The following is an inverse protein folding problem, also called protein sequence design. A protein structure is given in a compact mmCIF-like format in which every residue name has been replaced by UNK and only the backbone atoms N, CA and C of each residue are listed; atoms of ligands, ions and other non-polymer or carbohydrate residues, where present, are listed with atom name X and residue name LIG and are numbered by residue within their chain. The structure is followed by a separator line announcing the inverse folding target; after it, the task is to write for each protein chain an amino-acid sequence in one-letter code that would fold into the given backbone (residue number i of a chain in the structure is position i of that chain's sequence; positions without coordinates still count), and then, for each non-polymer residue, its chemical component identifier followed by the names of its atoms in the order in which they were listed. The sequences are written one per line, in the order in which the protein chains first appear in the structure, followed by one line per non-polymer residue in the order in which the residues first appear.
data_IF_183738995470
#
_entry.id   IF_183738995470
#
_cell.length_a   1.000
_cell.length_b   1.000
_cell.length_c   1.000
_cell.angle_alpha   90.00
_cell.angle_beta   90.00
_cell.angle_gamma   90.00
#
_symmetry.space_group_name_H-M   'P 1'
#
loop_
_entity.id
_entity.type
_entity.pdbx_description
1 polymer ?
#
# COMPACT_ATOMS: atom_id res chain seq x y z
N UNK A 1 -16.38 -78.88 29.81
CA UNK A 1 -17.25 -79.27 29.11
C UNK A 1 -16.70 -78.02 27.62
N UNK A 2 -16.43 -78.62 26.54
CA UNK A 2 -15.28 -77.82 25.44
C UNK A 2 -16.96 -77.57 24.24
N UNK A 3 -17.19 -76.28 24.14
CA UNK A 3 -18.13 -76.30 23.39
C UNK A 3 -17.42 -75.56 21.44
N UNK A 4 -17.88 -75.85 20.70
CA UNK A 4 -17.45 -75.50 19.81
C UNK A 4 -18.57 -74.77 18.98
N UNK A 5 -18.38 -73.69 17.69
CA UNK A 5 -19.08 -72.87 17.10
C UNK A 5 -19.09 -73.56 16.02
N UNK A 6 -20.48 -72.80 14.95
CA UNK A 6 -20.69 -73.34 13.77
C UNK A 6 -19.42 -74.15 12.34
N UNK A 7 -18.23 -73.05 12.93
CA UNK A 7 -16.81 -73.09 12.38
C UNK A 7 -15.80 -74.22 12.78
N UNK A 8 -16.18 -74.92 13.74
CA UNK A 8 -15.55 -75.71 14.68
C UNK A 8 -13.87 -74.73 15.63
N UNK A 9 -14.44 -73.86 15.88
CA UNK A 9 -13.83 -72.91 16.66
C UNK A 9 -13.82 -73.01 18.04
N UNK A 10 -13.14 -72.64 19.44
CA UNK A 10 -13.54 -72.91 20.96
C UNK A 10 -13.84 -71.45 21.43
N UNK A 11 -13.53 -70.15 20.70
CA UNK A 11 -13.75 -69.11 20.97
C UNK A 11 -15.49 -68.92 21.70
N UNK A 12 -15.50 -68.03 22.23
CA UNK A 12 -16.35 -67.69 23.14
C UNK A 12 -17.46 -67.12 22.29
N UNK A 13 -16.79 -65.49 21.54
CA UNK A 13 -17.83 -64.69 20.66
C UNK A 13 -16.68 -64.89 19.44
N UNK A 14 -17.03 -64.33 18.22
CA UNK A 14 -16.30 -64.24 16.71
C UNK A 14 -17.35 -63.57 15.95
N UNK A 15 -16.25 -62.00 15.66
CA UNK A 15 -17.20 -61.29 14.72
C UNK A 15 -16.30 -61.83 13.32
N UNK A 16 -17.39 -62.13 12.10
CA UNK A 16 -16.71 -62.47 11.14
C UNK A 16 -17.57 -61.35 9.87
N UNK A 17 -16.62 -60.52 9.30
CA UNK A 17 -16.43 -59.41 8.61
C UNK A 17 -16.60 -60.13 7.06
N UNK A 18 -17.64 -60.03 6.39
CA UNK A 18 -17.72 -60.33 4.94
C UNK A 18 -17.74 -59.02 4.22
N UNK A 19 -17.51 -59.53 2.77
CA UNK A 19 -17.26 -58.00 2.14
C UNK A 19 -17.50 -58.44 0.78
N UNK A 20 -18.23 -58.21 0.21
CA UNK A 20 -18.64 -57.98 -1.39
C UNK A 20 -17.71 -57.18 -1.98
N UNK A 21 -16.91 -57.43 -3.22
CA UNK A 21 -16.16 -56.92 -4.06
C UNK A 21 -16.02 -56.91 -5.48
N UNK A 22 -16.02 -56.66 -6.13
CA UNK A 22 -15.95 -57.07 -7.79
C UNK A 22 -17.26 -57.77 -7.66
N UNK A 23 -18.35 -57.93 -7.66
CA UNK A 23 -19.33 -58.83 -7.56
C UNK A 23 -19.80 -60.13 -6.95
N UNK A 24 -18.47 -60.36 -5.78
CA UNK A 24 -18.46 -61.55 -5.30
C UNK A 24 -18.31 -61.17 -3.93
N UNK A 25 -19.05 -62.59 -3.03
CA UNK A 25 -18.38 -62.67 -1.57
C UNK A 25 -17.69 -63.20 -1.02
N UNK A 26 -16.56 -62.25 0.01
CA UNK A 26 -15.95 -62.67 0.74
C UNK A 26 -16.20 -63.44 2.33
N UNK A 27 -16.15 -64.59 2.34
CA UNK A 27 -16.70 -64.77 3.68
C UNK A 27 -15.85 -64.30 4.91
N UNK A 28 -15.47 -63.91 5.86
CA UNK A 28 -14.88 -63.93 6.91
C UNK A 28 -13.41 -63.30 6.35
N UNK A 29 -13.70 -61.81 5.26
CA UNK A 29 -12.80 -61.26 5.19
C UNK A 29 -11.74 -60.76 6.18
N UNK A 30 -12.20 -60.77 7.48
CA UNK A 30 -11.80 -60.24 8.66
C UNK A 30 -12.15 -60.83 9.40
N UNK A 31 -11.49 -62.06 10.61
CA UNK A 31 -12.10 -62.57 11.63
C UNK A 31 -11.57 -62.64 12.80
N UNK A 32 -12.41 -61.78 13.55
CA UNK A 32 -12.02 -61.30 15.49
C UNK A 32 -12.58 -62.53 16.37
N UNK A 33 -11.81 -62.51 17.02
CA UNK A 33 -12.31 -63.84 18.31
C UNK A 33 -12.12 -63.34 19.67
N UNK A 34 -12.82 -63.46 20.71
CA UNK A 34 -11.96 -63.62 21.94
C UNK A 34 -12.91 -64.24 22.67
N UNK A 35 -12.49 -64.61 24.08
CA UNK A 35 -12.66 -65.57 24.91
C UNK A 35 -13.13 -65.03 26.58
N UNK A 36 -13.38 -63.49 26.65
CA UNK A 36 -13.31 -62.85 27.31
C UNK A 36 -14.52 -61.96 27.62
N UNK A 37 -14.77 -61.29 28.64
CA UNK A 37 -16.17 -61.14 29.45
C UNK A 37 -16.21 -59.62 28.63
N UNK A 38 -15.11 -58.77 28.30
CA UNK A 38 -14.74 -57.79 27.82
C UNK A 38 -15.60 -57.32 27.62
N UNK A 39 -16.44 -55.67 27.37
CA UNK A 39 -17.03 -55.12 26.60
C UNK A 39 -15.49 -54.26 25.38
N UNK A 40 -15.66 -54.19 24.43
CA UNK A 40 -14.66 -53.52 23.43
C UNK A 40 -15.47 -53.39 22.15
N UNK A 41 -14.45 -52.14 21.81
CA UNK A 41 -15.38 -51.63 20.32
C UNK A 41 -14.15 -52.45 19.17
N UNK A 42 -14.32 -53.06 18.52
CA UNK A 42 -13.85 -53.00 17.28
C UNK A 42 -14.08 -52.49 15.68
N UNK A 43 -12.69 -52.08 15.36
CA UNK A 43 -12.68 -50.93 14.50
C UNK A 43 -11.99 -52.15 12.90
N UNK A 44 -12.35 -52.22 11.97
CA UNK A 44 -12.19 -53.04 11.04
C UNK A 44 -12.01 -51.69 8.85
N UNK A 45 -10.48 -51.44 9.06
CA UNK A 45 -10.56 -50.62 7.60
C UNK A 45 -10.85 -51.06 6.57
N UNK A 46 -11.86 -50.79 6.13
CA UNK A 46 -12.37 -51.97 4.92
C UNK A 46 -11.17 -51.50 3.51
N UNK A 47 -10.69 -50.61 3.11
CA UNK A 47 -9.80 -50.20 2.61
C UNK A 47 -8.55 -51.08 2.69
N UNK A 48 -8.09 -51.63 3.19
CA UNK A 48 -6.99 -53.00 3.96
C UNK A 48 -7.65 -53.76 3.07
N UNK A 49 -8.88 -54.02 3.08
CA UNK A 49 -9.22 -55.45 2.22
C UNK A 49 -9.55 -55.02 0.68
N UNK A 50 -9.63 -54.15 0.37
CA UNK A 50 -10.20 -53.39 -1.26
C UNK A 50 -8.94 -53.14 -1.78
N UNK A 51 -7.17 -53.61 -1.18
CA UNK A 51 -6.09 -53.76 -1.90
C UNK A 51 -6.44 -54.83 -2.88
N UNK A 52 -6.60 -54.08 -4.24
CA UNK A 52 -6.67 -55.17 -5.28
C UNK A 52 -8.13 -55.37 -6.38
N UNK A 53 -9.28 -54.77 -5.26
CA UNK A 53 -10.34 -54.71 -5.67
C UNK A 53 -10.87 -53.52 -6.32
N UNK A 54 -11.90 -53.49 -7.30
CA UNK A 54 -12.44 -52.23 -8.07
C UNK A 54 -13.40 -51.50 -7.54
N UNK A 55 -14.40 -52.94 -6.86
CA UNK A 55 -15.52 -52.14 -6.18
C UNK A 55 -15.86 -52.35 -5.21
N UNK A 56 -16.30 -51.45 -4.32
CA UNK A 56 -16.66 -51.75 -2.66
C UNK A 56 -18.09 -52.28 -2.82
N UNK A 57 -18.79 -53.11 -2.78
CA UNK A 57 -20.50 -53.41 -3.35
C UNK A 57 -21.76 -53.28 -2.25
N UNK A 58 -21.00 -54.26 -1.41
CA UNK A 58 -21.47 -54.47 -0.32
C UNK A 58 -20.74 -55.13 1.33
N UNK A 59 -21.38 -54.96 2.44
CA UNK A 59 -20.93 -56.05 3.87
C UNK A 59 -21.58 -56.67 4.48
N UNK A 60 -21.14 -57.99 5.16
CA UNK A 60 -22.25 -58.17 6.28
C UNK A 60 -21.46 -58.56 7.48
N UNK A 61 -21.29 -58.26 8.58
CA UNK A 61 -21.30 -58.98 9.87
C UNK A 61 -22.17 -60.17 10.95
N UNK A 62 -21.42 -61.26 10.93
CA UNK A 62 -21.38 -62.12 12.04
C UNK A 62 -21.41 -62.38 12.90
N UNK A 63 -22.12 -62.36 14.17
CA UNK A 63 -21.57 -62.58 15.39
C UNK A 63 -22.04 -64.10 16.20
N UNK A 64 -20.92 -64.99 15.72
CA UNK A 64 -20.96 -66.20 16.06
C UNK A 64 -20.48 -66.30 17.83
N UNK A 65 -21.50 -67.13 18.40
CA UNK A 65 -21.12 -67.26 20.17
C UNK A 65 -21.45 -68.61 20.57
N UNK A 66 -20.55 -68.76 21.25
CA UNK A 66 -20.25 -70.68 21.99
C UNK A 66 -20.51 -70.58 23.27
N UNK A 67 -21.42 -71.44 23.52
CA UNK A 67 -21.57 -71.52 24.96
C UNK A 67 -22.52 -72.01 25.65
N UNK A 68 -22.71 -71.96 27.06
CA UNK A 68 -24.44 -72.20 27.65
C UNK A 68 -24.49 -70.96 28.46
N UNK A 69 -25.58 -70.21 28.19
CA UNK A 69 -26.36 -68.90 28.92
C UNK A 69 -25.39 -67.71 28.14
N UNK A 70 -25.22 -67.55 27.32
CA UNK A 70 -24.25 -66.43 26.58
C UNK A 70 -25.82 -65.00 25.96
N UNK A 71 -25.15 -64.07 26.71
CA UNK A 71 -26.23 -63.09 26.12
C UNK A 71 -25.11 -62.34 25.40
N UNK A 72 -25.11 -61.72 24.20
CA UNK A 72 -24.56 -60.50 23.91
C UNK A 72 -25.50 -59.45 23.50
N UNK A 73 -24.97 -58.26 24.04
CA UNK A 73 -25.29 -56.81 23.69
C UNK A 73 -24.79 -55.89 22.93
N UNK A 74 -25.34 -55.38 21.52
CA UNK A 74 -24.34 -55.06 20.31
C UNK A 74 -25.49 -53.87 20.92
N UNK A 75 -24.30 -52.71 21.28
CA UNK A 75 -24.90 -50.88 21.80
C UNK A 75 -24.84 -50.22 21.00
N UNK A 76 -23.53 -50.24 20.25
CA UNK A 76 -23.56 -49.70 18.29
C UNK A 76 -23.11 -50.70 17.47
N UNK A 77 -23.57 -50.00 16.06
CA UNK A 77 -22.94 -50.66 14.98
C UNK A 77 -23.09 -49.25 13.97
N UNK A 78 -21.43 -48.89 13.62
CA UNK A 78 -21.64 -47.45 13.25
C UNK A 78 -21.11 -47.95 12.01
N UNK A 79 -21.06 -47.49 10.54
CA UNK A 79 -20.39 -47.56 9.42
C UNK A 79 -19.71 -46.21 9.54
N UNK A 80 -18.68 -45.91 9.31
CA UNK A 80 -18.03 -44.30 8.69
C UNK A 80 -17.49 -44.35 7.31
N UNK A 81 -18.01 -43.36 6.49
CA UNK A 81 -17.83 -43.38 5.23
C UNK A 81 -16.37 -41.66 5.36
N UNK A 82 -15.04 -41.94 4.89
CA UNK A 82 -14.59 -40.92 4.99
C UNK A 82 -14.05 -40.25 3.57
N UNK A 83 -14.98 -40.51 2.83
CA UNK A 83 -14.88 -39.66 1.68
C UNK A 83 -14.75 -38.06 1.89
N UNK A 84 -13.81 -37.33 1.12
CA UNK A 84 -13.53 -35.92 0.95
C UNK A 84 -14.82 -35.27 0.42
N UNK A 85 -15.70 -35.22 0.81
CA UNK A 85 -17.35 -34.49 -0.25
C UNK A 85 -17.10 -33.06 -0.40
N UNK A 86 -15.71 -32.32 -0.26
CA UNK A 86 -15.88 -31.10 -0.29
C UNK A 86 -14.46 -31.15 -1.61
N UNK A 87 -14.49 -30.09 -2.62
CA UNK A 87 -13.30 -30.67 -2.96
C UNK A 87 -11.95 -29.78 -2.53
N UNK A 88 -11.43 -29.83 -3.41
CA UNK A 88 -9.77 -28.88 -2.61
C UNK A 88 -10.03 -27.75 -3.87
N UNK A 89 -9.98 -26.50 -2.84
CA UNK A 89 -10.14 -25.09 -3.29
C UNK A 89 -9.11 -23.95 -2.53
N UNK A 90 -8.88 -23.43 -3.54
CA UNK A 90 -8.11 -22.19 -3.30
C UNK A 90 -9.28 -21.13 -3.67
N UNK A 91 -9.99 -20.27 -2.31
CA UNK A 91 -10.89 -18.96 -2.41
C UNK A 91 -9.92 -18.44 -1.47
N UNK A 92 -9.30 -17.38 -2.47
CA UNK A 92 -8.11 -16.15 -1.43
C UNK A 92 -8.90 -14.49 -2.10
N UNK A 93 -9.59 -14.20 -0.91
CA UNK A 93 -9.67 -12.54 -1.22
C UNK A 93 -8.09 -12.11 -1.21
N UNK A 94 -7.85 -10.81 -1.92
CA UNK A 94 -6.64 -10.12 -1.53
C UNK A 94 -6.97 -8.52 -1.60
N UNK A 95 -7.37 -7.57 -0.36
CA UNK A 95 -7.30 -6.03 -0.30
C UNK A 95 -6.40 -5.14 -0.40
N UNK A 96 -6.01 -4.46 -1.24
CA UNK A 96 -4.57 -3.87 -1.52
C UNK A 96 -5.14 -2.19 -1.73
N UNK A 97 -4.87 -1.46 -0.78
CA UNK A 97 -4.57 -0.22 -0.41
C UNK A 97 -3.45 0.71 -1.07
N UNK A 98 -4.08 1.88 -2.01
CA UNK A 98 -2.67 2.41 -2.49
C UNK A 98 -2.38 4.00 -1.62
N UNK A 99 -1.76 3.60 -0.37
CA UNK A 99 -1.30 4.42 0.63
C UNK A 99 -0.93 5.66 0.18
N UNK A 100 -0.07 5.99 -0.93
CA UNK A 100 0.76 6.89 -1.25
C UNK A 100 -0.07 8.27 -1.53
N UNK A 101 -1.50 8.12 -2.14
CA UNK A 101 -2.57 8.80 -2.74
C UNK A 101 -3.61 9.33 -1.71
N UNK A 102 -3.91 10.18 -1.96
CA UNK A 102 -4.89 11.45 -1.74
C UNK A 102 -6.31 11.69 -2.19
N UNK A 103 -7.55 12.58 -1.68
CA UNK A 103 -8.24 13.15 -2.83
C UNK A 103 -7.46 14.56 -3.52
N UNK A 104 -6.40 14.78 -3.12
CA UNK A 104 -5.62 15.86 -3.98
C UNK A 104 -4.81 15.35 -5.25
N UNK A 105 -4.79 14.28 -5.71
CA UNK A 105 -4.08 13.20 -6.70
C UNK A 105 -4.76 12.99 -7.84
N UNK A 106 -4.22 13.04 -8.72
CA UNK A 106 -4.96 12.11 -9.86
C UNK A 106 -3.89 10.55 -10.01
N UNK A 107 -4.66 10.11 -10.08
CA UNK A 107 -4.07 8.26 -10.65
C UNK A 107 -3.58 8.68 -12.19
N UNK A 108 -2.48 7.77 -12.38
CA UNK A 108 -1.93 7.39 -13.84
C UNK A 108 -2.34 6.73 -14.65
N UNK A 109 -1.67 5.47 -13.87
CA UNK A 109 -1.41 4.26 -14.11
C UNK A 109 -1.15 3.43 -12.91
N UNK A 110 -2.14 2.01 -13.22
CA UNK A 110 -2.14 1.40 -11.96
C UNK A 110 -2.11 -0.39 -12.59
N UNK A 111 -1.27 -0.80 -12.07
CA UNK A 111 -1.14 -2.29 -12.74
C UNK A 111 -0.73 -3.53 -11.58
N UNK A 112 -1.42 -4.73 -11.86
CA UNK A 112 -0.76 -5.70 -10.87
C UNK A 112 -0.34 -6.48 -12.23
N UNK A 113 1.00 -6.91 -11.01
CA UNK A 113 2.09 -7.78 -11.53
C UNK A 113 1.89 -9.35 -10.91
N UNK A 114 1.45 -10.17 -11.57
CA UNK A 114 1.51 -11.40 -11.08
C UNK A 114 1.58 -12.41 -11.79
N UNK A 115 2.09 -13.66 -10.70
CA UNK A 115 2.75 -15.12 -11.00
C UNK A 115 2.26 -15.96 -10.25
N UNK A 116 1.78 -16.86 -10.75
CA UNK A 116 1.43 -18.08 -9.79
C UNK A 116 1.40 -19.22 -10.87
N UNK A 117 1.41 -20.84 -10.30
CA UNK A 117 1.43 -21.72 -10.95
C UNK A 117 0.64 -23.25 -10.34
N UNK A 118 0.01 -24.20 -10.95
CA UNK A 118 -0.64 -25.10 -10.19
C UNK A 118 -0.44 -26.14 -11.03
N UNK A 119 -0.20 -27.41 -10.31
CA UNK A 119 -0.17 -29.05 -10.75
C UNK A 119 -1.46 -29.71 -11.37
N UNK A 120 -2.29 -28.83 -11.04
CA UNK A 120 -3.70 -29.93 -11.81
C UNK A 120 -4.43 -29.09 -12.64
N UNK A 121 -5.09 -28.70 -13.94
CA UNK A 121 -5.75 -29.11 -14.74
C UNK A 121 -7.02 -28.47 -14.75
N UNK A 122 -7.29 -28.18 -13.61
CA UNK A 122 -8.95 -27.13 -13.35
C UNK A 122 -8.75 -26.18 -13.50
N UNK A 123 -9.72 -25.43 -13.41
CA UNK A 123 -10.15 -23.71 -14.30
C UNK A 123 -9.38 -23.02 -12.73
N UNK A 124 -8.64 -22.29 -13.16
CA UNK A 124 -7.71 -21.50 -11.96
C UNK A 124 -8.83 -19.41 -13.03
N UNK A 125 -8.92 -19.10 -11.89
CA UNK A 125 -9.68 -17.37 -11.73
C UNK A 125 -8.90 -16.50 -11.12
N UNK A 126 -8.19 -15.75 -11.56
CA UNK A 126 -7.79 -14.38 -11.01
C UNK A 126 -9.20 -13.07 -11.17
N UNK A 127 -9.67 -12.53 -10.40
CA UNK A 127 -10.85 -11.60 -10.67
C UNK A 127 -10.51 -10.39 -9.88
N UNK A 128 -10.81 -9.26 -10.24
CA UNK A 128 -10.95 -7.86 -9.88
C UNK A 128 -12.10 -7.54 -9.67
N UNK A 129 -12.29 -6.97 -8.34
CA UNK A 129 -13.90 -6.33 -8.31
C UNK A 129 -13.96 -5.07 -8.45
N UNK A 130 -15.03 -4.97 -9.46
CA UNK A 130 -15.13 -3.82 -10.44
C UNK A 130 -16.54 -3.13 -9.34
N UNK A 131 -16.46 -1.54 -8.64
CA UNK A 131 -17.28 -1.15 -7.92
C UNK A 131 -18.13 -0.20 -8.39
N UNK A 132 -18.25 -0.22 -9.76
CA UNK A 132 -18.70 0.37 -11.05
C UNK A 132 -19.77 0.09 -11.31
N UNK A 133 -20.07 -1.29 -11.03
CA UNK A 133 -21.10 -1.93 -11.36
C UNK A 133 -22.41 -2.04 -10.76
N UNK A 134 -23.38 -2.63 -10.92
CA UNK A 134 -24.84 -2.52 -10.12
C UNK A 134 -24.87 -1.72 -9.35
N UNK A 135 -25.32 -0.42 -9.40
CA UNK A 135 -25.57 0.64 -8.39
C UNK A 135 -25.16 1.18 -7.69
N UNK A 136 -23.57 0.70 -7.20
CA UNK A 136 -22.83 1.08 -6.26
C UNK A 136 -23.11 -0.54 -5.11
N UNK A 137 -23.04 -1.48 -5.71
CA UNK A 137 -23.30 -2.91 -5.23
C UNK A 137 -22.04 -3.96 -5.93
N UNK A 138 -21.30 -3.57 -6.77
CA UNK A 138 -19.58 -4.35 -7.28
C UNK A 138 -20.41 -5.51 -8.11
N UNK A 139 -19.72 -5.83 -8.69
CA UNK A 139 -19.34 -7.36 -9.21
C UNK A 139 -18.04 -7.64 -9.32
N UNK A 140 -17.58 -9.32 -9.62
CA UNK A 140 -16.39 -9.89 -9.46
C UNK A 140 -16.00 -9.75 -11.21
N UNK A 141 -15.21 -9.65 -11.62
CA UNK A 141 -14.80 -9.63 -13.02
C UNK A 141 -13.75 -10.62 -13.34
N UNK A 142 -13.63 -11.06 -14.12
CA UNK A 142 -12.37 -12.76 -13.83
C UNK A 142 -11.24 -11.67 -15.26
N UNK A 143 -9.96 -11.66 -14.67
CA UNK A 143 -9.12 -10.59 -15.63
C UNK A 143 -8.26 -11.78 -15.73
N UNK A 144 -8.00 -13.25 -15.82
CA UNK A 144 -7.32 -14.25 -15.98
C UNK A 144 -7.96 -15.33 -15.61
N UNK A 145 -8.15 -16.40 -16.52
CA UNK A 145 -8.57 -17.83 -16.52
C UNK A 145 -8.05 -18.67 -16.73
N UNK A 146 -6.76 -18.36 -16.97
CA UNK A 146 -5.56 -19.28 -17.77
C UNK A 146 -4.72 -19.71 -16.43
N UNK A 147 -4.66 -21.16 -16.52
CA UNK A 147 -3.77 -22.40 -15.90
C UNK A 147 -2.41 -22.23 -16.16
N UNK A 148 -1.75 -21.95 -15.27
CA UNK A 148 -0.01 -21.64 -15.35
C UNK A 148 0.66 -23.56 -15.26
N UNK A 149 1.47 -23.40 -15.40
CA UNK A 149 2.23 -24.34 -15.05
C UNK A 149 3.33 -24.32 -15.04
N UNK A 150 3.82 -23.32 -15.05
CA UNK A 150 5.30 -22.58 -14.76
C UNK A 150 4.70 -21.19 -13.98
N UNK A 151 6.44 -20.37 -13.72
CA UNK A 151 5.90 -19.17 -13.31
C UNK A 151 6.33 -17.98 -14.72
N UNK A 152 5.05 -17.79 -15.16
CA UNK A 152 5.39 -16.63 -15.72
C UNK A 152 4.41 -15.42 -15.65
N UNK A 153 5.90 -13.84 -15.42
CA UNK A 153 4.79 -12.87 -14.81
C UNK A 153 3.77 -12.57 -15.59
N UNK A 154 2.72 -11.80 -15.33
CA UNK A 154 1.40 -11.67 -16.04
C UNK A 154 1.56 -10.10 -15.81
N UNK A 155 0.82 -8.84 -16.40
CA UNK A 155 0.76 -8.02 -16.28
C UNK A 155 -1.02 -7.61 -16.62
N UNK A 156 -1.57 -6.85 -15.52
CA UNK A 156 -2.60 -6.18 -15.91
C UNK A 156 -3.03 -5.08 -15.43
N UNK A 157 -3.35 -3.89 -16.25
CA UNK A 157 -3.53 -2.86 -16.21
C UNK A 157 -5.28 -2.57 -15.60
N UNK A 158 -5.41 -1.58 -14.41
CA UNK A 158 -6.20 -1.71 -14.03
C UNK A 158 -6.46 -0.15 -13.57
N UNK A 159 -7.83 -0.96 -14.70
CA UNK A 159 -9.25 0.91 -14.63
C UNK A 159 -9.28 1.45 -13.34
N UNK A 160 -9.99 2.92 -13.42
CA UNK A 160 -10.41 3.27 -12.30
C UNK A 160 -11.85 2.93 -11.68
N UNK A 161 -12.61 1.98 -13.14
CA UNK A 161 -13.43 1.15 -12.12
C UNK A 161 -13.37 -0.09 -11.15
N UNK A 162 -12.24 -0.32 -10.84
CA UNK A 162 -11.64 -1.01 -10.09
C UNK A 162 -11.26 -0.59 -8.53
N UNK A 163 -11.20 0.98 -8.32
CA UNK A 163 -10.58 1.04 -7.23
C UNK A 163 -11.96 2.32 -6.67
N UNK A 164 -11.75 1.67 -5.50
CA UNK A 164 -12.63 2.70 -4.65
C UNK A 164 -12.41 3.96 -4.23
N UNK A 165 -13.37 4.62 -3.67
CA UNK A 165 -13.37 5.94 -3.30
C UNK A 165 -12.01 6.27 -2.42
N UNK A 166 -11.97 5.55 -1.73
CA UNK A 166 -10.75 4.57 -0.64
C UNK A 166 -9.41 4.36 -0.79
N UNK A 167 -9.35 4.57 -2.05
CA UNK A 167 -8.07 3.96 -3.09
C UNK A 167 -7.98 2.60 -2.78
N UNK A 168 -8.68 1.33 -2.51
CA UNK A 168 -8.94 -0.07 -2.41
C UNK A 168 -9.10 -0.65 -3.67
N UNK A 169 -8.15 -2.01 -3.67
CA UNK A 169 -8.54 -2.82 -4.79
C UNK A 169 -8.50 -3.89 -4.03
N UNK A 170 -9.98 -5.01 -4.68
CA UNK A 170 -10.51 -6.35 -4.36
C UNK A 170 -9.85 -7.00 -5.72
N UNK A 171 -9.42 -8.07 -5.10
CA UNK A 171 -8.48 -9.22 -6.07
C UNK A 171 -9.06 -10.99 -5.28
N UNK A 172 -9.61 -11.34 -5.96
CA UNK A 172 -10.16 -12.99 -5.69
C UNK A 172 -9.32 -13.87 -6.64
N UNK A 173 -8.54 -14.66 -6.23
CA UNK A 173 -7.95 -15.72 -6.62
C UNK A 173 -8.78 -17.60 -6.38
N UNK A 174 -9.74 -17.95 -7.35
CA UNK A 174 -10.66 -19.15 -7.17
C UNK A 174 -9.45 -20.42 -8.41
N UNK A 175 -10.15 -21.35 -7.11
CA UNK A 175 -9.77 -22.68 -7.69
C UNK A 175 -10.03 -24.03 -7.21
N UNK A 176 -10.33 -24.64 -8.26
CA UNK A 176 -11.42 -25.97 -7.32
C UNK A 176 -10.95 -27.00 -8.00
N UNK A 177 -10.58 -28.27 -7.36
CA UNK A 177 -10.62 -29.51 -7.80
C UNK A 177 -11.51 -30.59 -7.45
N UNK A 178 -11.91 -31.43 -7.74
CA UNK A 178 -13.23 -32.42 -7.07
C UNK A 178 -12.77 -33.71 -7.05
N UNK A 179 -12.00 -33.89 -7.25
CA UNK A 179 -11.70 -35.20 -7.54
C UNK A 179 -10.55 -35.41 -6.31
N UNK A 180 -9.35 -34.29 -6.54
CA UNK A 180 -7.79 -34.57 -5.52
C UNK A 180 -7.56 -33.74 -4.78
N UNK A 181 -6.82 -33.50 -3.91
CA UNK A 181 -5.47 -32.43 -3.52
C UNK A 181 -4.93 -31.75 -4.43
N UNK A 182 -4.33 -30.76 -4.73
CA UNK A 182 -3.64 -29.99 -5.42
C UNK A 182 -2.77 -28.82 -4.96
N UNK A 183 -1.48 -28.52 -5.25
CA UNK A 183 -0.96 -27.49 -4.94
C UNK A 183 -0.92 -26.03 -5.56
N UNK A 184 -1.35 -24.92 -5.35
CA UNK A 184 -1.22 -23.21 -5.71
C UNK A 184 0.23 -22.98 -5.15
N UNK A 185 0.64 -22.22 -6.06
CA UNK A 185 1.43 -21.77 -5.69
C UNK A 185 2.08 -20.09 -6.08
N UNK A 186 1.76 -18.70 -5.58
CA UNK A 186 1.98 -17.63 -5.34
C UNK A 186 3.62 -17.39 -5.47
N UNK A 187 4.13 -16.53 -6.71
CA UNK A 187 5.30 -16.20 -6.91
C UNK A 187 5.29 -14.64 -6.69
N UNK A 188 4.31 -14.08 -7.55
CA UNK A 188 4.23 -12.45 -7.61
C UNK A 188 2.88 -11.61 -7.50
N UNK A 189 2.51 -10.99 -6.38
CA UNK A 189 1.15 -10.32 -6.66
C UNK A 189 1.52 -8.86 -6.05
N UNK A 190 1.69 -7.87 -6.90
CA UNK A 190 2.37 -6.49 -6.82
C UNK A 190 1.41 -5.77 -7.19
N UNK A 191 1.18 -4.71 -6.89
CA UNK A 191 0.77 -3.40 -7.48
C UNK A 191 1.74 -2.31 -7.38
N UNK A 192 2.36 -1.85 -8.61
CA UNK A 192 2.70 -0.95 -9.30
C UNK A 192 1.73 0.50 -9.89
N UNK A 193 1.67 1.78 -9.19
CA UNK A 193 1.29 2.74 -9.83
C UNK A 193 2.01 4.43 -9.42
N UNK A 194 1.59 5.14 -10.30
CA UNK A 194 2.09 6.55 -10.06
C UNK A 194 1.15 7.33 -10.63
N UNK A 195 0.89 8.72 -10.09
CA UNK A 195 0.11 9.65 -9.59
C UNK A 195 0.73 10.95 -9.53
N UNK A 196 0.06 11.72 -10.18
CA UNK A 196 0.47 13.57 -10.14
C UNK A 196 -0.42 14.19 -9.35
N UNK A 197 0.30 14.88 -8.51
CA UNK A 197 -0.66 15.97 -7.44
C UNK A 197 -1.29 16.89 -8.37
N UNK A 198 -2.90 17.29 -8.10
CA UNK A 198 -3.40 17.83 -8.75
C UNK A 198 -4.13 19.21 -7.99
N UNK A 199 -4.14 19.02 -6.90
CA UNK A 199 -5.17 19.47 -5.65
C UNK A 199 -4.34 19.88 -4.87
N UNK A 200 -4.64 20.67 -3.49
CA UNK A 200 -3.92 21.03 -2.68
C UNK A 200 -2.58 22.33 -2.96
N UNK A 201 -1.47 21.51 -1.79
CA UNK A 201 -0.43 22.77 -1.71
C UNK A 201 0.70 21.82 -2.96
N UNK A 202 0.16 22.42 -4.00
CA UNK A 202 0.66 21.60 -5.59
C UNK A 202 1.74 22.84 -5.98
N UNK A 203 2.46 24.03 -5.51
CA UNK A 203 3.46 24.62 -5.35
C UNK A 203 4.71 23.96 -4.45
N UNK A 204 5.67 24.00 -4.98
CA UNK A 204 6.96 24.10 -3.81
C UNK A 204 7.31 25.43 -3.13
N UNK A 205 7.18 25.75 -2.15
CA UNK A 205 7.70 27.20 -1.98
C UNK A 205 8.80 26.86 -1.01
N UNK A 206 9.52 27.97 -0.99
CA UNK A 206 10.62 28.41 -0.37
C UNK A 206 10.87 30.00 0.13
N UNK A 207 10.63 30.01 1.46
CA UNK A 207 10.29 31.50 1.84
C UNK A 207 11.39 31.62 2.76
N UNK A 208 12.21 33.40 2.85
CA UNK A 208 13.04 33.56 4.16
C UNK A 208 12.79 34.87 4.65
N UNK A 209 12.39 34.85 5.63
CA UNK A 209 12.57 36.07 6.90
C UNK A 209 13.90 36.67 6.54
N UNK A 210 13.79 37.83 6.01
CA UNK A 210 14.72 38.89 6.12
C UNK A 210 14.34 39.64 7.58
N UNK A 211 14.80 39.53 8.52
CA UNK A 211 14.74 40.49 10.04
C UNK A 211 16.05 40.68 10.76
N UNK A 212 15.61 41.09 11.72
CA UNK A 212 16.39 41.81 13.18
C UNK A 212 17.45 40.55 13.86
N UNK A 213 17.83 39.29 13.09
CA UNK A 213 18.51 38.04 14.00
C UNK A 213 19.95 38.49 13.88
N UNK A 214 20.32 39.36 13.26
CA UNK A 214 21.85 39.93 12.89
C UNK A 214 21.93 41.54 13.16
N UNK A 215 20.87 42.22 13.01
CA UNK A 215 20.73 43.77 13.23
C UNK A 215 20.91 44.22 11.64
N UNK A 216 20.69 43.45 10.67
CA UNK A 216 20.97 44.05 8.85
C UNK A 216 20.10 44.83 8.77
N UNK A 217 19.00 44.88 9.15
CA UNK A 217 17.92 45.85 9.11
C UNK A 217 17.56 47.31 9.97
N UNK A 218 18.42 47.43 10.61
CA UNK A 218 18.24 48.09 11.77
C UNK A 218 19.39 48.44 12.50
N UNK A 219 20.63 47.92 12.08
CA UNK A 219 21.91 48.90 12.56
C UNK A 219 22.69 49.74 13.41
N UNK A 220 21.03 50.41 13.20
CA UNK A 220 21.45 52.05 13.01
C UNK A 220 20.60 52.83 14.32
N UNK A 221 19.72 51.77 14.75
CA UNK A 221 18.21 51.70 15.42
C UNK A 221 18.37 52.21 16.98
N UNK A 222 18.94 51.24 17.60
CA UNK A 222 19.66 51.05 19.24
C UNK A 222 21.07 50.73 19.42
N UNK A 223 21.85 51.27 19.95
CA UNK A 223 22.15 52.81 20.90
C UNK A 223 22.40 53.60 19.50
N UNK A 224 22.14 53.56 18.29
CA UNK A 224 22.33 54.31 17.09
C UNK A 224 22.35 55.66 16.56
N UNK A 225 21.71 56.22 15.83
CA UNK A 225 21.21 57.12 15.70
C UNK A 225 19.86 57.66 15.99
N UNK A 226 19.65 58.51 17.04
CA UNK A 226 17.89 58.12 18.01
C UNK A 226 17.34 59.63 16.81
N UNK A 227 18.11 60.82 16.59
CA UNK A 227 17.79 61.87 15.73
C UNK A 227 17.76 61.67 14.49
N UNK A 228 17.78 60.52 13.68
CA UNK A 228 17.30 59.70 12.44
C UNK A 228 16.12 59.07 12.65
N UNK A 229 15.30 59.66 11.16
CA UNK A 229 13.98 58.87 10.73
C UNK A 229 14.82 57.14 10.74
N UNK A 230 14.15 56.36 10.97
CA UNK A 230 14.54 54.67 10.62
C UNK A 230 13.91 54.64 9.34
N UNK A 231 14.22 54.88 8.25
CA UNK A 231 14.53 54.50 7.13
C UNK A 231 14.66 54.11 6.04
N UNK A 232 14.86 52.55 5.46
CA UNK A 232 15.74 51.97 4.70
C UNK A 232 15.25 51.60 3.15
N UNK A 233 15.77 52.16 2.57
CA UNK A 233 16.24 52.26 1.06
C UNK A 233 16.24 50.37 0.58
N UNK A 234 15.20 49.72 0.67
CA UNK A 234 16.16 48.47 0.34
C UNK A 234 15.68 48.26 -1.02
N UNK A 235 16.41 46.95 -1.23
CA UNK A 235 16.51 46.31 -3.08
C UNK A 235 16.69 45.33 -3.04
N UNK A 236 15.78 43.95 -3.29
CA UNK A 236 16.19 42.68 -3.71
C UNK A 236 16.13 42.77 -5.34
N UNK A 237 17.37 41.49 -4.97
CA UNK A 237 17.87 41.40 -6.72
C UNK A 237 18.34 40.04 -6.49
N UNK A 238 17.60 39.23 -8.18
CA UNK A 238 18.37 37.79 -8.10
C UNK A 238 18.35 37.49 -9.24
N UNK A 239 19.22 36.98 -10.20
CA UNK A 239 18.93 36.09 -11.17
C UNK A 239 18.30 34.83 -11.40
N UNK A 240 17.64 34.64 -12.07
CA UNK A 240 16.68 33.49 -12.22
C UNK A 240 16.62 32.55 -13.31
N UNK A 241 16.44 31.04 -13.54
CA UNK A 241 16.19 30.44 -14.57
C UNK A 241 14.96 29.32 -14.14
N UNK A 242 13.87 29.30 -15.09
CA UNK A 242 12.72 28.14 -14.45
C UNK A 242 12.91 27.34 -15.75
N UNK A 243 12.77 26.32 -15.47
CA UNK A 243 13.16 25.03 -16.71
C UNK A 243 11.49 24.65 -16.43
N UNK A 244 10.66 24.16 -17.79
CA UNK A 244 9.57 23.81 -17.16
C UNK A 244 9.62 21.69 -17.28
N UNK A 245 9.15 20.81 -16.43
CA UNK A 245 9.64 19.44 -16.15
C UNK A 245 9.29 18.75 -17.52
N UNK A 246 9.80 18.23 -18.34
CA UNK A 246 9.69 17.39 -19.55
C UNK A 246 8.66 16.24 -19.23
N UNK A 247 8.94 15.56 -18.59
CA UNK A 247 8.06 14.63 -17.95
C UNK A 247 6.85 15.27 -18.04
N UNK A 248 6.29 16.11 -16.84
CA UNK A 248 4.91 16.85 -16.55
C UNK A 248 4.61 17.93 -17.71
N UNK A 249 4.66 17.92 -18.90
CA UNK A 249 5.09 18.65 -19.73
C UNK A 249 3.58 19.37 -20.60
N UNK A 250 2.28 18.06 -20.06
CA UNK A 250 0.98 18.73 -20.14
C UNK A 250 0.17 19.46 -19.31
N UNK A 251 1.08 19.48 -17.96
CA UNK A 251 0.49 20.05 -17.00
C UNK A 251 1.01 21.74 -16.95
N UNK A 252 -0.05 22.70 -16.69
CA UNK A 252 0.21 24.07 -15.96
C UNK A 252 1.53 24.31 -16.04
N UNK A 253 2.03 24.94 -15.82
CA UNK A 253 4.06 25.83 -14.65
C UNK A 253 3.39 26.70 -14.15
N UNK A 254 4.09 27.00 -12.98
CA UNK A 254 3.86 27.70 -12.13
C UNK A 254 5.26 28.45 -11.75
N UNK A 255 5.90 30.03 -11.54
CA UNK A 255 6.62 30.26 -11.31
C UNK A 255 6.41 32.05 -10.64
N UNK A 256 6.48 32.36 -8.89
CA UNK A 256 6.09 33.33 -9.01
C UNK A 256 6.77 34.05 -7.39
N UNK A 257 7.07 35.12 -7.31
CA UNK A 257 8.08 35.23 -6.77
C UNK A 257 7.23 36.46 -5.35
N UNK A 258 7.29 36.39 -4.30
CA UNK A 258 6.34 37.48 -3.56
C UNK A 258 7.46 38.00 -2.50
N UNK A 259 7.29 39.05 -2.05
CA UNK A 259 7.93 39.93 -0.97
C UNK A 259 6.66 40.42 -0.48
N UNK A 260 6.88 39.98 0.89
CA UNK A 260 5.51 40.63 1.77
C UNK A 260 6.25 41.50 3.10
N UNK A 261 5.56 42.21 3.57
CA UNK A 261 6.35 43.81 4.48
C UNK A 261 5.17 44.15 4.95
N UNK A 262 4.89 43.73 6.42
CA UNK A 262 3.65 44.08 7.36
C UNK A 262 2.14 43.54 5.95
N UNK A 263 1.29 44.60 6.07
CA UNK A 263 0.14 44.67 4.99
C UNK A 263 0.19 44.39 3.57
N UNK A 264 1.72 44.54 3.18
CA UNK A 264 1.74 45.02 1.91
C UNK A 264 2.35 43.35 1.10
N UNK A 265 1.40 43.14 0.12
CA UNK A 265 2.28 41.98 -0.69
C UNK A 265 2.94 42.68 -2.34
N UNK A 266 3.96 42.04 -2.35
CA UNK A 266 4.41 42.57 -3.81
C UNK A 266 4.67 40.78 -4.74
N UNK A 267 3.65 40.65 -5.29
CA UNK A 267 3.50 39.43 -6.13
C UNK A 267 3.46 39.51 -7.62
N UNK A 268 4.91 38.65 -8.24
CA UNK A 268 5.18 39.32 -9.15
C UNK A 268 5.81 37.92 -10.24
N UNK A 269 4.96 37.55 -11.26
CA UNK A 269 5.08 36.59 -12.01
C UNK A 269 6.72 36.13 -12.59
N UNK A 270 7.19 35.15 -12.73
CA UNK A 270 8.33 34.88 -12.97
C UNK A 270 8.49 34.41 -14.57
N UNK A 271 9.30 34.76 -15.46
CA UNK A 271 9.54 34.33 -16.83
C UNK A 271 9.87 32.99 -17.13
N UNK A 272 8.81 32.20 -17.66
CA UNK A 272 9.33 30.72 -17.98
C UNK A 272 10.06 30.26 -19.03
N UNK A 273 10.53 30.99 -19.69
CA UNK A 273 11.45 30.41 -21.11
C UNK A 273 13.27 29.72 -21.12
N UNK A 274 12.88 29.21 -19.94
CA UNK A 274 14.34 28.03 -19.64
C UNK A 274 15.50 28.73 -20.01
N UNK A 275 15.50 30.75 -20.07
CA UNK A 275 16.21 31.62 -19.77
C UNK A 275 16.56 31.88 -18.53
N UNK A 276 18.21 32.40 -18.00
CA UNK A 276 18.51 33.01 -17.01
C UNK A 276 17.69 34.67 -17.35
N UNK A 277 17.15 34.64 -16.20
CA UNK A 277 16.32 36.42 -16.27
C UNK A 277 16.99 37.03 -15.16
N UNK A 278 17.31 38.22 -15.46
CA UNK A 278 17.50 39.62 -13.95
C UNK A 278 16.25 40.10 -13.22
N UNK A 279 16.21 39.62 -11.93
CA UNK A 279 14.84 40.15 -11.20
C UNK A 279 15.43 41.41 -10.43
N UNK A 280 14.75 42.66 -9.87
CA UNK A 280 14.72 43.50 -8.81
C UNK A 280 13.60 44.44 -8.60
N UNK A 281 13.81 44.50 -7.22
CA UNK A 281 12.44 45.35 -6.82
C UNK A 281 13.17 45.74 -5.78
N UNK A 282 12.10 47.09 -5.40
CA UNK A 282 13.13 48.29 -4.50
C UNK A 282 11.90 48.56 -3.44
N UNK A 283 11.81 49.07 -2.08
CA UNK A 283 10.80 49.37 -1.66
C UNK A 283 11.36 50.31 0.03
N UNK A 284 10.70 51.41 0.34
CA UNK A 284 11.17 52.08 1.77
C UNK A 284 11.04 50.87 3.15
N UNK A 285 11.77 50.58 3.74
CA UNK A 285 11.31 49.79 5.01
C UNK A 285 11.80 50.77 6.43
N UNK A 286 10.36 50.68 7.33
CA UNK A 286 10.24 51.44 8.33
C UNK A 286 10.59 50.79 9.19
N UNK A 287 11.78 50.83 9.95
CA UNK A 287 11.64 49.74 11.11
C UNK A 287 11.32 50.08 12.42
N UNK A 288 10.79 51.22 12.30
CA UNK A 288 10.16 51.66 14.14
C UNK A 288 8.26 50.53 13.34
N UNK A 289 8.10 50.50 12.37
CA UNK A 289 6.42 50.08 12.40
C UNK A 289 6.66 48.55 12.05
N UNK A 290 7.45 48.02 11.61
CA UNK A 290 7.83 46.93 11.18
C UNK A 290 9.51 46.08 11.37
N UNK A 291 9.48 44.46 11.55
CA UNK A 291 10.86 44.47 12.30
C UNK A 291 11.64 43.29 11.09
N UNK A 292 10.71 42.86 10.52
CA UNK A 292 11.23 42.48 9.26
C UNK A 292 10.60 42.12 7.67
N UNK A 293 10.69 41.68 6.91
CA UNK A 293 10.05 41.54 5.35
C UNK A 293 10.54 39.54 4.95
N UNK A 294 9.74 39.20 4.29
CA UNK A 294 9.98 37.98 3.80
C UNK A 294 9.94 37.95 2.33
N UNK A 295 10.53 36.87 1.67
CA UNK A 295 10.62 37.12 0.09
C UNK A 295 10.51 35.35 0.10
N UNK A 296 9.31 35.01 -0.52
CA UNK A 296 9.02 33.60 -0.68
C UNK A 296 8.90 33.26 -2.72
N UNK A 297 9.68 32.15 -2.84
CA UNK A 297 8.97 31.61 -4.47
C UNK A 297 8.51 30.39 -4.08
N UNK A 298 7.62 30.65 -5.05
CA UNK A 298 6.50 29.53 -5.54
C UNK A 298 6.70 28.99 -6.58
N UNK A 299 6.83 27.82 -6.64
CA UNK A 299 6.69 26.86 -8.09
C UNK A 299 5.85 25.68 -8.45
N UNK A 300 5.60 25.02 -9.42
CA UNK A 300 5.04 24.30 -9.75
C UNK A 300 5.64 23.69 -11.61
N UNK A 301 5.65 22.60 -11.39
CA UNK A 301 5.51 21.57 -12.71
C UNK A 301 6.81 22.13 -13.97
N UNK A 302 8.28 22.12 -12.42
CA UNK A 302 9.36 23.06 -13.07
C UNK A 302 10.57 23.61 -12.53
N UNK A 303 11.58 23.39 -12.49
CA UNK A 303 12.74 23.63 -11.59
C UNK A 303 13.17 25.10 -11.92
N UNK A 304 13.44 25.93 -10.72
CA UNK A 304 13.57 26.82 -10.36
C UNK A 304 15.15 27.14 -9.72
N UNK A 305 16.42 27.77 -10.88
CA UNK A 305 17.52 28.21 -10.25
C UNK A 305 17.42 29.45 -9.95
N UNK A 306 18.23 30.03 -8.71
CA UNK A 306 18.61 31.04 -8.42
C UNK A 306 20.31 31.49 -8.33
N UNK A 307 20.41 32.40 -8.84
CA UNK A 307 21.72 32.68 -8.27
C UNK A 307 21.86 34.31 -8.02
N UNK A 308 22.95 34.66 -7.86
CA UNK A 308 23.51 36.05 -7.34
C UNK A 308 22.42 37.12 -6.38
N UNK A 309 21.87 36.06 -5.49
CA UNK A 309 20.64 36.79 -4.81
C UNK A 309 21.48 37.61 -3.31
N UNK A 310 21.00 38.98 -4.10
CA UNK A 310 21.84 40.10 -3.39
C UNK A 310 20.79 40.73 -2.32
N UNK A 311 20.50 41.29 -1.03
CA UNK A 311 20.21 42.68 -0.39
C UNK A 311 21.07 44.21 0.01
N UNK A 312 20.18 44.41 -1.14
CA UNK A 312 21.41 45.80 -1.24
C UNK A 312 19.99 46.97 0.07
N UNK A 313 20.94 47.15 0.96
CA UNK A 313 20.23 47.70 2.36
C UNK A 313 20.65 49.46 2.55
N UNK A 314 19.92 50.03 2.32
CA UNK A 314 20.47 51.54 2.50
C UNK A 314 19.89 52.51 3.47
N UNK A 315 20.60 52.68 4.58
CA UNK A 315 20.11 54.07 5.39
C UNK A 315 19.95 55.23 5.57
N UNK A 316 18.38 55.87 5.41
CA UNK A 316 18.20 57.33 4.67
C UNK A 316 18.63 58.00 6.03
N UNK A 317 19.79 58.97 5.84
CA UNK A 317 20.04 60.03 6.91
C UNK A 317 19.14 61.14 6.72
N UNK A 318 18.22 61.52 6.98
CA UNK A 318 17.24 61.73 7.35
C UNK A 318 17.16 62.53 9.14
N UNK A 319 17.19 63.53 9.28
CA UNK A 319 16.49 63.97 10.42
C UNK A 319 15.05 63.52 10.47
N UNK A 320 14.49 63.80 11.63
CA UNK A 320 13.14 63.69 12.71
C UNK A 320 12.15 64.87 11.35
N UNK A 321 12.84 65.36 10.88
CA UNK A 321 11.78 66.25 10.14
C UNK A 321 11.87 66.44 8.55
N UNK A 322 12.90 65.23 8.28
CA UNK A 322 12.76 64.61 6.84
C UNK A 322 14.00 65.87 5.69
N UNK A 323 14.76 66.27 6.59
CA UNK A 323 15.63 66.78 5.96
C UNK A 323 17.27 66.01 5.96
N UNK A 324 17.81 65.74 4.82
CA UNK A 324 19.22 65.15 4.73
C UNK A 324 19.92 66.20 5.40
N UNK A 325 20.49 65.07 6.90
CA UNK A 325 21.62 65.45 7.49
C UNK A 325 23.26 65.70 6.69
N UNK A 326 23.78 66.17 6.19
CA UNK A 326 25.21 65.80 5.94
C UNK A 326 25.85 67.25 6.12
N UNK A 327 26.45 66.82 7.25
CA UNK A 327 27.74 68.07 8.06
C UNK A 327 28.53 67.34 8.07
N UNK A 328 29.40 67.59 7.23
CA UNK A 328 31.26 67.16 7.53
C UNK A 328 31.85 68.58 7.45
N UNK A 329 31.89 69.04 8.70
CA UNK A 329 32.84 70.07 8.56
C UNK A 329 34.00 69.98 9.02
N UNK A 330 35.11 69.28 8.18
CA UNK A 330 36.81 69.18 8.92
C UNK A 330 37.08 70.26 8.93
N UNK A 331 37.61 70.60 10.42
CA UNK A 331 38.60 71.76 10.48
C UNK A 331 40.06 71.20 10.31
N UNK A 332 40.48 71.38 9.28
CA UNK A 332 42.53 71.09 9.54
C UNK A 332 42.98 72.35 10.60
N UNK A 333 43.50 72.09 11.83
CA UNK A 333 43.80 73.17 12.52
C UNK A 333 45.65 72.73 11.96
N UNK A 334 45.91 73.57 10.83
CA UNK A 334 48.10 73.28 10.72
C UNK A 334 48.31 73.76 12.19
N UNK A 335 49.58 73.35 13.09
CA UNK A 335 49.73 74.18 14.28
C UNK A 335 51.24 75.22 13.13
N UNK A 336 50.86 76.36 13.03
CA UNK A 336 51.64 77.27 13.21
C UNK A 336 52.94 77.31 14.12
N UNK A 337 53.80 76.89 13.50
CA UNK A 337 55.00 77.56 14.29
C UNK A 337 55.78 78.42 13.28
N UNK A 338 55.82 79.43 13.01
CA UNK A 338 56.86 80.54 12.97
C UNK A 338 57.74 80.50 13.96
N UNK A 339 59.04 79.99 14.00
CA UNK A 339 59.99 80.77 14.64
C UNK A 339 61.17 80.05 13.85
#
# INVERSE_FOLDING_TARGET
ITYYNTYGETDKLQLRLNIEADGSWYYGAMIWAISSTDSRTYRFDTSSFMSGFTSFDDFSIEYVMTGDGSILYVTDLTLLDYRVLVPAMVDVDALIHLDSITSEDTLEDVQLTYAYKTDVSQLQELSVWNYNLAGGAGDWEVIDPVRYTSFAPQVYNIGPDYINSSYDIKFKLYSENPNNAFSFYLEQFKIDYSYTRTQGPINADISQIIGDVNHLLNQYDDPGFPNYQKLYDVTVSFDYKFTKDPAHSTYSDYANFELTRGANVISDPLTKDGITNPYSTSFVFDSNSLNDFTVKFEISNGELILSNMNYDIKFKCLDLSGNIILQQDFEVNYPYEFQ
#
